data_IF_714959360939
#
_entry.id   IF_714959360939
#
_cell.length_a   1.000
_cell.length_b   1.000
_cell.length_c   1.000
_cell.angle_alpha   90.00
_cell.angle_beta   90.00
_cell.angle_gamma   90.00
#
_symmetry.space_group_name_H-M   'P 1'
#
loop_
_entity.id
_entity.type
_entity.pdbx_description
1 polymer ?
#
# COMPACT_ATOMS: atom_id res chain seq x y z
N UNK A 1 -60.28 -8.65 -41.59
CA UNK A 1 -59.35 -9.60 -40.90
C UNK A 1 -58.00 -9.35 -41.64
N UNK A 2 -57.02 -7.89 -40.60
CA UNK A 2 -55.98 -7.81 -41.04
C UNK A 2 -55.11 -7.46 -40.20
N UNK A 3 -54.43 -8.80 -39.52
CA UNK A 3 -53.03 -8.94 -38.73
C UNK A 3 -52.12 -7.80 -39.24
N UNK A 4 -51.50 -6.81 -38.85
CA UNK A 4 -50.68 -6.54 -39.00
C UNK A 4 -49.20 -6.93 -37.39
N UNK A 5 -48.45 -7.42 -38.02
CA UNK A 5 -46.97 -8.07 -37.22
C UNK A 5 -46.35 -6.73 -37.05
N UNK A 6 -46.42 -6.60 -36.02
CA UNK A 6 -45.25 -5.71 -35.45
C UNK A 6 -43.90 -6.51 -35.15
N UNK A 7 -42.32 -5.76 -36.20
CA UNK A 7 -41.62 -6.42 -35.91
C UNK A 7 -41.14 -6.64 -34.83
N UNK A 8 -40.11 -7.47 -34.79
CA UNK A 8 -39.16 -7.77 -33.15
C UNK A 8 -37.96 -7.03 -33.32
N UNK A 9 -37.32 -6.10 -34.01
CA UNK A 9 -36.39 -5.56 -34.16
C UNK A 9 -35.89 -4.92 -33.28
N UNK A 10 -37.12 -3.92 -32.98
CA UNK A 10 -36.79 -2.70 -32.35
C UNK A 10 -36.33 -3.19 -30.79
N UNK A 11 -36.73 -3.96 -30.14
CA UNK A 11 -36.88 -4.53 -28.58
C UNK A 11 -35.56 -4.95 -28.09
N UNK A 12 -34.54 -5.51 -29.52
CA UNK A 12 -33.20 -5.89 -29.23
C UNK A 12 -32.56 -4.59 -29.00
N UNK A 13 -32.49 -3.52 -30.25
CA UNK A 13 -31.99 -2.89 -30.09
C UNK A 13 -32.01 -1.59 -29.07
N UNK A 14 -33.14 -1.24 -28.31
CA UNK A 14 -33.04 -0.55 -26.84
C UNK A 14 -32.96 -1.16 -25.93
N UNK A 15 -32.54 -2.68 -26.16
CA UNK A 15 -32.21 -3.91 -24.58
C UNK A 15 -30.38 -3.56 -25.07
N UNK A 16 -29.87 -3.57 -26.80
CA UNK A 16 -28.44 -2.86 -26.44
C UNK A 16 -27.95 -2.05 -26.56
N UNK A 17 -28.61 -0.90 -26.61
CA UNK A 17 -28.20 0.29 -26.15
C UNK A 17 -28.26 0.52 -24.35
N UNK A 18 -29.32 -0.05 -23.96
CA UNK A 18 -29.31 0.25 -22.31
C UNK A 18 -28.04 -0.83 -21.60
N UNK A 19 -27.96 -1.90 -22.08
CA UNK A 19 -26.78 -2.71 -21.58
C UNK A 19 -25.56 -1.49 -22.12
N UNK A 20 -25.24 -0.95 -23.26
CA UNK A 20 -24.06 -0.58 -23.45
C UNK A 20 -24.32 0.74 -22.36
N UNK A 21 -25.22 1.31 -21.98
CA UNK A 21 -24.86 2.68 -21.27
C UNK A 21 -24.87 2.43 -19.98
N UNK A 22 -25.44 1.15 -19.11
CA UNK A 22 -24.68 0.72 -18.23
C UNK A 22 -23.17 -0.12 -18.02
N UNK A 23 -22.41 -0.13 -19.31
CA UNK A 23 -21.07 -0.34 -19.57
C UNK A 23 -20.77 1.14 -19.88
N UNK A 24 -21.15 2.15 -18.84
CA UNK A 24 -19.71 3.07 -18.79
C UNK A 24 -18.58 2.44 -18.04
N UNK A 25 -17.29 2.64 -18.48
CA UNK A 25 -16.32 2.39 -18.19
C UNK A 25 -16.29 3.36 -16.85
N UNK A 26 -16.41 2.36 -15.80
CA UNK A 26 -16.11 2.86 -14.52
C UNK A 26 -15.02 3.07 -14.24
N UNK A 27 -14.54 4.90 -14.43
CA UNK A 27 -13.97 5.78 -13.82
C UNK A 27 -13.03 5.22 -12.78
N UNK A 28 -12.78 3.64 -12.68
CA UNK A 28 -12.61 2.88 -11.53
C UNK A 28 -11.87 4.26 -10.41
N UNK A 29 -12.31 4.40 -9.24
CA UNK A 29 -11.39 5.71 -8.27
C UNK A 29 -10.13 4.86 -8.19
N UNK A 30 -9.10 5.82 -8.28
CA UNK A 30 -7.58 5.70 -8.09
C UNK A 30 -7.62 4.67 -6.84
N UNK A 31 -8.31 5.16 -5.81
CA UNK A 31 -8.15 4.70 -4.11
C UNK A 31 -8.47 3.22 -4.48
N UNK A 32 -9.69 3.18 -5.20
CA UNK A 32 -9.83 1.25 -5.27
C UNK A 32 -9.24 0.81 -6.07
N UNK A 33 -8.33 1.26 -7.28
CA UNK A 33 -7.39 0.53 -7.70
C UNK A 33 -6.01 -0.13 -7.06
N UNK A 34 -5.86 1.18 -6.24
CA UNK A 34 -4.47 0.99 -5.26
C UNK A 34 -5.21 -0.17 -4.13
N UNK A 35 -5.98 0.04 -3.69
CA UNK A 35 -6.67 -0.83 -2.92
C UNK A 35 -6.98 -2.77 -2.62
N UNK A 36 -7.46 -2.44 -3.98
CA UNK A 36 -7.57 -3.86 -4.32
C UNK A 36 -6.42 -4.62 -4.88
N UNK A 37 -5.67 -4.44 -5.04
CA UNK A 37 -3.93 -4.51 -5.23
C UNK A 37 -3.04 -4.75 -3.88
N UNK A 38 -3.33 -3.87 -3.02
CA UNK A 38 -2.19 -3.95 -1.74
C UNK A 38 -2.73 -5.35 -1.25
N UNK A 39 -1.97 -5.84 -0.07
CA UNK A 39 -1.98 -6.85 0.49
C UNK A 39 -3.40 -6.90 1.58
N UNK A 40 -4.22 -5.93 1.75
CA UNK A 40 -4.98 -5.88 2.70
C UNK A 40 -5.49 -4.55 2.33
N UNK A 41 -6.77 -4.90 1.13
CA UNK A 41 -7.70 -4.44 0.86
C UNK A 41 -8.62 -3.10 1.77
N UNK A 42 -9.08 -4.15 2.76
CA UNK A 42 -9.99 -3.34 3.66
C UNK A 42 -9.39 -2.47 4.45
N UNK A 43 -8.02 -2.65 4.82
CA UNK A 43 -6.99 -1.96 5.65
C UNK A 43 -6.38 -0.70 4.88
N UNK A 44 -6.55 -0.64 3.61
CA UNK A 44 -6.12 0.72 2.48
C UNK A 44 -6.87 1.61 2.38
N UNK A 45 -8.58 0.49 2.15
CA UNK A 45 -9.71 1.91 2.19
C UNK A 45 -10.03 2.31 3.54
N UNK A 46 -9.70 1.64 4.40
CA UNK A 46 -9.96 2.55 6.10
C UNK A 46 -8.76 3.53 6.40
N UNK A 47 -7.75 3.47 5.86
CA UNK A 47 -6.51 4.75 6.00
C UNK A 47 -6.65 5.33 5.23
N UNK A 48 -6.93 5.27 3.99
CA UNK A 48 -6.53 6.51 2.78
C UNK A 48 -8.14 6.74 2.57
N UNK A 49 -9.25 6.56 3.39
CA UNK A 49 -11.03 7.08 3.37
C UNK A 49 -10.56 8.34 2.70
N UNK A 50 -10.21 9.07 3.58
CA UNK A 50 -10.25 10.58 2.91
C UNK A 50 -9.77 11.07 1.71
N UNK A 51 -8.58 10.20 0.94
CA UNK A 51 -8.11 10.54 -0.26
C UNK A 51 -8.82 9.66 -1.23
N UNK A 52 -10.16 9.38 -1.43
CA UNK A 52 -11.53 8.38 -2.06
C UNK A 52 -11.54 9.39 -3.54
N UNK A 53 -10.92 11.30 -3.87
CA UNK A 53 -10.58 11.71 -5.36
C UNK A 53 -9.67 12.35 -5.47
N UNK A 54 -8.55 11.74 -4.32
CA UNK A 54 -7.22 12.32 -4.99
C UNK A 54 -6.43 11.71 -6.49
N UNK A 55 -5.55 12.23 -6.69
CA UNK A 55 -4.64 11.90 -7.77
C UNK A 55 -3.64 10.52 -7.34
N UNK A 56 -3.74 9.82 -8.47
CA UNK A 56 -3.01 8.60 -8.40
C UNK A 56 -1.37 9.40 -7.60
N UNK A 57 -0.81 10.48 -7.90
CA UNK A 57 0.26 11.12 -7.41
C UNK A 57 -0.38 11.60 -6.09
N UNK A 58 -0.84 12.12 -5.12
CA UNK A 58 -1.40 12.39 -4.29
C UNK A 58 -1.90 11.72 -3.38
N UNK A 59 -2.64 10.07 -3.71
CA UNK A 59 -2.34 8.52 -3.73
C UNK A 59 -0.75 8.19 -3.39
N UNK A 60 0.01 8.24 -3.84
CA UNK A 60 1.21 7.82 -3.66
C UNK A 60 2.18 8.48 -2.58
N UNK A 61 1.99 9.50 -3.00
CA UNK A 61 2.53 10.58 -1.60
C UNK A 61 2.42 10.25 -0.25
N UNK A 62 0.82 10.39 -0.28
CA UNK A 62 0.12 9.95 0.95
C UNK A 62 0.50 8.49 1.65
N UNK A 63 0.34 7.40 0.61
CA UNK A 63 1.04 5.72 1.02
C UNK A 63 2.11 5.87 1.65
N UNK A 64 3.27 6.57 1.16
CA UNK A 64 4.32 7.12 1.96
C UNK A 64 4.75 7.84 3.10
N UNK A 65 3.59 8.65 3.01
CA UNK A 65 3.46 9.66 4.47
C UNK A 65 3.23 8.51 5.53
N UNK A 66 1.79 7.77 5.15
CA UNK A 66 1.30 6.64 6.22
C UNK A 66 2.60 5.42 6.96
N UNK A 67 3.40 5.08 5.50
CA UNK A 67 4.42 4.23 6.11
C UNK A 67 5.76 4.62 6.78
N UNK A 68 5.79 6.32 6.74
CA UNK A 68 6.90 6.86 7.89
C UNK A 68 6.62 6.96 8.71
N UNK A 69 4.93 7.39 9.25
CA UNK A 69 4.89 7.41 10.22
C UNK A 69 4.45 6.66 11.08
N UNK A 70 3.99 4.69 10.15
CA UNK A 70 3.89 3.80 10.89
C UNK A 70 5.58 3.70 11.51
N UNK A 71 6.35 3.82 11.13
CA UNK A 71 7.80 3.24 10.96
C UNK A 71 8.91 4.12 12.07
N UNK A 72 7.87 5.34 12.01
CA UNK A 72 8.64 6.51 13.26
C UNK A 72 8.30 5.76 14.39
N UNK A 73 6.64 5.92 14.70
CA UNK A 73 6.02 5.06 15.62
C UNK A 73 6.50 3.99 16.31
N UNK A 74 6.77 2.82 15.42
CA UNK A 74 7.34 1.79 16.03
C UNK A 74 8.54 2.10 16.76
N UNK A 75 9.48 2.99 16.07
CA UNK A 75 10.89 2.90 16.34
C UNK A 75 10.56 3.85 18.01
N UNK A 76 10.25 4.34 18.34
CA UNK A 76 9.66 5.24 18.99
C UNK A 76 9.32 4.40 20.57
N UNK A 77 8.31 3.31 19.82
CA UNK A 77 7.89 1.82 20.49
C UNK A 77 9.13 1.17 20.84
N UNK A 78 10.16 1.01 19.83
CA UNK A 78 11.36 -0.20 20.50
C UNK A 78 11.78 0.93 21.38
N UNK A 79 12.25 1.90 21.13
CA UNK A 79 13.40 2.58 21.76
C UNK A 79 12.84 2.43 23.45
N UNK A 80 11.00 2.37 23.06
CA UNK A 80 10.59 2.76 25.16
C UNK A 80 10.58 0.89 25.64
N UNK A 81 10.43 0.07 24.65
CA UNK A 81 10.47 -1.01 25.09
C UNK A 81 12.70 -1.50 25.67
N UNK A 82 13.39 -0.74 24.85
CA UNK A 82 14.36 -1.25 25.19
C UNK A 82 15.04 -0.62 26.40
N UNK A 83 14.45 0.58 27.08
CA UNK A 83 14.97 1.33 28.24
C UNK A 83 13.68 0.86 29.58
N UNK A 84 12.98 -0.55 29.15
CA UNK A 84 12.24 -1.21 30.05
C UNK A 84 12.77 -2.73 30.13
N UNK A 85 13.11 -3.32 29.04
CA UNK A 85 13.73 -4.34 29.19
C UNK A 85 15.10 -4.77 30.31
N UNK A 86 14.74 -5.36 30.98
CA UNK A 86 16.28 -6.35 31.66
C UNK A 86 16.67 -7.45 30.92
N UNK A 87 16.07 -8.30 29.95
CA UNK A 87 16.35 -9.39 29.20
C UNK A 87 17.11 -9.08 27.80
N UNK A 88 18.43 -9.22 27.98
CA UNK A 88 19.71 -9.13 27.59
C UNK A 88 19.65 -9.86 26.11
N UNK A 89 18.61 -10.99 25.83
CA UNK A 89 18.00 -11.56 24.38
C UNK A 89 17.43 -10.26 23.80
N UNK A 90 16.25 -10.11 24.18
CA UNK A 90 15.32 -8.75 24.07
C UNK A 90 16.12 -7.57 23.90
N UNK A 91 17.15 -6.97 24.30
CA UNK A 91 17.56 -5.76 24.32
C UNK A 91 18.46 -6.25 22.66
N UNK A 92 19.02 -7.50 22.36
CA UNK A 92 19.89 -7.69 21.02
C UNK A 92 18.74 -7.62 20.35
N UNK A 93 17.52 -8.23 20.26
CA UNK A 93 16.36 -8.39 19.19
C UNK A 93 15.67 -6.99 18.78
N UNK A 94 15.54 -6.06 19.72
CA UNK A 94 15.06 -4.72 19.66
C UNK A 94 16.23 -3.87 18.95
N UNK A 95 17.54 -3.72 19.60
CA UNK A 95 18.36 -3.43 18.61
C UNK A 95 18.46 -3.95 17.33
N UNK A 96 18.13 -5.31 16.74
CA UNK A 96 18.33 -5.18 15.42
C UNK A 96 16.80 -5.15 14.55
N UNK A 97 16.16 -4.52 15.40
CA UNK A 97 14.65 -4.06 15.02
C UNK A 97 14.54 -2.82 14.48
N UNK A 98 15.47 -1.80 15.38
CA UNK A 98 15.93 -0.66 14.96
C UNK A 98 16.94 -0.34 13.49
N UNK A 99 17.79 -1.09 13.55
CA UNK A 99 18.58 -0.80 12.38
C UNK A 99 17.32 -1.53 11.12
N UNK A 100 16.43 -2.38 11.30
CA UNK A 100 15.44 -2.82 9.79
C UNK A 100 14.29 -1.40 9.89
N UNK A 101 14.07 -1.14 11.07
CA UNK A 101 13.14 0.57 10.81
C UNK A 101 14.12 1.48 10.51
N UNK A 102 14.83 1.60 10.81
CA UNK A 102 15.83 2.99 10.16
C UNK A 102 16.14 2.52 8.88
N UNK A 103 16.45 1.35 8.03
CA UNK A 103 16.85 1.29 6.86
C UNK A 103 15.56 1.52 5.88
N UNK A 104 14.31 1.18 6.43
CA UNK A 104 12.93 1.64 6.05
C UNK A 104 12.71 3.20 5.96
N UNK A 105 12.91 3.34 6.51
CA UNK A 105 12.67 5.11 7.04
C UNK A 105 13.75 6.17 6.13
N UNK A 106 15.29 5.27 5.78
CA UNK A 106 16.09 5.87 5.17
C UNK A 106 15.39 6.09 3.45
N UNK A 107 15.13 4.76 3.23
CA UNK A 107 14.72 4.49 2.13
C UNK A 107 13.33 5.29 1.60
N UNK A 108 12.03 5.13 2.27
CA UNK A 108 10.71 6.29 2.51
C UNK A 108 10.89 7.28 2.62
N UNK A 109 11.68 7.69 3.08
CA UNK A 109 12.53 9.65 2.90
C UNK A 109 13.09 9.82 1.74
N UNK A 110 13.78 9.51 1.39
CA UNK A 110 14.49 8.89 -0.33
C UNK A 110 13.44 8.76 -1.36
N UNK A 111 12.35 8.38 -0.92
CA UNK A 111 10.77 8.10 -2.20
C UNK A 111 10.03 9.52 -1.79
N UNK A 112 9.83 10.01 -0.64
CA UNK A 112 8.80 10.90 -0.33
C UNK A 112 9.53 12.41 -0.69
N UNK A 113 10.61 12.60 -0.83
CA UNK A 113 11.39 13.73 -0.67
C UNK A 113 11.99 14.23 -2.21
N UNK A 114 12.85 13.40 -2.77
CA UNK A 114 13.13 13.19 -4.20
C UNK A 114 12.65 11.96 -5.42
N UNK A 115 12.54 10.82 -5.04
CA UNK A 115 12.02 9.81 -6.05
C UNK A 115 10.57 9.90 -6.21
N UNK A 116 9.98 10.58 -6.04
CA UNK A 116 8.14 11.00 -6.30
C UNK A 116 8.24 11.73 -7.44
N UNK A 117 9.02 13.07 -7.07
CA UNK A 117 9.23 14.64 -7.48
C UNK A 117 10.04 14.25 -9.10
N UNK A 118 11.28 13.08 -9.01
CA UNK A 118 11.49 12.80 -10.48
C UNK A 118 11.46 11.57 -10.95
N UNK A 119 9.96 11.30 -10.88
CA UNK A 119 9.15 10.25 -11.79
C UNK A 119 10.22 9.48 -11.78
N UNK A 120 10.79 8.89 -10.67
CA UNK A 120 11.74 7.37 -10.07
C UNK A 120 10.95 6.52 -9.80
N UNK A 121 9.86 5.91 -10.33
CA UNK A 121 8.57 5.18 -9.62
C UNK A 121 9.04 3.72 -9.57
N UNK A 122 10.23 3.19 -10.00
CA UNK A 122 11.17 1.94 -9.51
C UNK A 122 11.98 2.07 -8.09
N UNK A 123 12.16 3.24 -7.93
CA UNK A 123 12.95 3.62 -6.91
C UNK A 123 12.19 4.00 -5.57
N UNK A 124 10.90 4.37 -5.90
CA UNK A 124 9.33 4.53 -5.23
C UNK A 124 8.93 3.08 -4.70
N UNK A 125 8.49 2.27 -5.75
CA UNK A 125 8.36 0.83 -5.66
C UNK A 125 9.41 -0.19 -4.56
N UNK A 126 10.71 0.37 -4.73
CA UNK A 126 11.85 -0.06 -4.03
C UNK A 126 11.58 -0.07 -2.68
N UNK A 127 11.32 1.17 -2.10
CA UNK A 127 11.41 1.86 -0.79
C UNK A 127 10.09 1.33 -0.14
N UNK A 128 8.62 0.94 -0.91
CA UNK A 128 7.95 0.22 -0.25
C UNK A 128 7.92 -1.34 -0.24
N UNK A 129 8.41 -2.34 -1.39
CA UNK A 129 9.34 -3.48 -1.17
C UNK A 129 10.07 -3.30 0.01
N UNK A 130 11.31 -2.55 0.45
CA UNK A 130 12.15 -2.88 1.57
C UNK A 130 11.45 -2.38 3.00
N UNK A 131 9.98 -1.59 2.90
CA UNK A 131 9.20 -1.55 4.25
C UNK A 131 9.13 -2.53 4.63
N UNK A 132 8.57 -3.72 3.34
CA UNK A 132 7.55 -4.98 3.94
C UNK A 132 8.66 -5.69 4.41
N UNK A 133 10.21 -6.18 3.50
CA UNK A 133 10.92 -6.72 4.20
C UNK A 133 11.78 -6.98 5.56
N UNK A 134 12.02 -5.40 6.17
CA UNK A 134 12.60 -4.56 6.78
C UNK A 134 11.66 -5.38 8.30
N UNK A 135 10.77 -4.68 7.96
CA UNK A 135 9.40 -5.27 8.85
C UNK A 135 9.10 -6.85 8.87
N UNK A 136 9.11 -7.16 8.40
CA UNK A 136 9.03 -9.23 8.17
C UNK A 136 10.66 -9.48 8.99
N UNK A 137 11.89 -8.85 8.82
CA UNK A 137 12.72 -9.04 9.31
C UNK A 137 13.00 -8.77 10.51
N UNK A 138 12.16 -7.62 11.19
CA UNK A 138 12.21 -7.37 12.49
C UNK A 138 10.72 -8.10 13.15
N UNK A 139 9.85 -8.87 12.72
CA UNK A 139 9.06 -9.99 13.23
C UNK A 139 9.60 -11.47 13.56
N UNK A 140 10.53 -11.52 12.35
CA UNK A 140 11.47 -12.65 12.61
C UNK A 140 12.61 -12.85 13.50
N UNK A 141 12.98 -11.26 13.90
CA UNK A 141 14.35 -11.55 15.18
C UNK A 141 13.86 -11.82 16.11
N UNK A 142 12.68 -12.21 16.69
CA UNK A 142 12.00 -12.36 18.10
C UNK A 142 12.07 -14.23 17.93
N UNK A 143 12.89 -14.89 16.89
CA UNK A 143 12.65 -16.26 16.13
C UNK A 143 14.25 -16.55 16.04
N UNK A 144 15.08 -15.26 16.35
CA UNK A 144 16.65 -15.45 16.04
C UNK A 144 17.44 -16.23 17.30
N UNK A 145 16.77 -16.30 18.20
CA UNK A 145 17.82 -16.71 19.23
C UNK A 145 17.82 -18.23 19.71
N UNK A 146 18.71 -18.75 19.55
CA UNK A 146 18.91 -19.80 19.70
C UNK A 146 18.55 -20.93 21.08
N UNK A 147 17.05 -21.74 21.20
CA UNK A 147 16.72 -22.14 22.29
C UNK A 147 15.71 -21.91 22.94
N UNK A 148 15.16 -20.65 22.20
CA UNK A 148 14.00 -19.28 22.98
C UNK A 148 13.43 -19.01 21.69
N UNK A 149 12.16 -18.97 21.93
CA UNK A 149 10.98 -18.42 21.26
C UNK A 149 10.44 -17.05 21.78
N UNK A 150 10.43 -15.92 21.34
CA UNK A 150 10.11 -14.87 21.97
C UNK A 150 9.00 -14.55 21.29
N UNK A 151 7.71 -14.48 22.02
CA UNK A 151 6.61 -13.33 21.50
C UNK A 151 6.80 -12.81 21.13
N UNK A 152 6.48 -11.94 19.98
CA UNK A 152 6.77 -10.62 18.81
C UNK A 152 5.77 -9.45 19.94
N UNK A 153 6.41 -8.42 20.50
CA UNK A 153 5.31 -7.10 21.40
C UNK A 153 5.18 -6.51 20.25
N UNK A 154 5.76 -6.47 18.63
CA UNK A 154 5.46 -5.39 17.49
C UNK A 154 4.84 -6.38 16.25
N UNK A 155 4.41 -7.25 16.51
CA UNK A 155 3.40 -8.31 15.45
C UNK A 155 2.61 -7.28 14.95
N UNK A 156 1.73 -6.05 15.35
CA UNK A 156 0.92 -5.74 14.86
C UNK A 156 1.53 -4.46 13.97
N UNK A 157 2.78 -4.03 14.72
CA UNK A 157 3.38 -2.76 14.24
C UNK A 157 4.40 -3.22 13.11
N UNK A 158 4.86 -4.44 13.14
CA UNK A 158 5.21 -4.64 12.02
C UNK A 158 4.42 -5.51 10.97
N UNK A 159 3.15 -5.72 10.97
CA UNK A 159 1.95 -6.36 9.91
C UNK A 159 1.35 -4.84 9.40
N UNK A 160 1.40 -3.87 10.28
CA UNK A 160 0.99 -2.55 9.60
C UNK A 160 1.91 -1.88 8.63
N UNK A 161 3.56 -1.75 8.88
CA UNK A 161 4.52 -1.44 8.01
C UNK A 161 4.60 -2.07 6.73
N UNK A 162 4.48 -3.58 7.22
CA UNK A 162 4.18 -4.54 5.59
C UNK A 162 3.04 -3.83 5.03
N UNK A 163 1.72 -4.11 5.48
CA UNK A 163 0.73 -3.75 4.59
C UNK A 163 0.72 -1.88 4.06
N UNK A 164 1.27 -1.66 4.70
CA UNK A 164 2.16 0.11 4.04
C UNK A 164 2.63 -0.31 2.97
N UNK A 165 3.86 -0.40 3.41
CA UNK A 165 4.82 -1.29 2.30
C UNK A 165 4.40 -1.61 0.71
N UNK A 166 3.27 -2.53 1.19
CA UNK A 166 2.20 -3.08 -0.10
C UNK A 166 1.33 -1.69 -0.80
N UNK A 167 0.70 -0.65 0.09
CA UNK A 167 -0.21 0.60 -0.46
C UNK A 167 0.94 1.27 -1.46
N UNK A 168 2.17 1.57 -0.84
CA UNK A 168 3.24 2.05 -1.58
C UNK A 168 3.26 1.50 -3.15
N UNK A 169 3.67 0.55 -2.93
CA UNK A 169 4.06 -0.09 -4.37
C UNK A 169 2.68 -0.31 -4.96
N UNK A 170 1.14 -0.45 -4.41
CA UNK A 170 0.24 -0.55 -5.22
C UNK A 170 -0.31 1.17 -5.82
N UNK A 171 -0.08 1.99 -5.29
CA UNK A 171 -0.27 3.37 -5.46
C UNK A 171 0.91 4.03 -6.68
N UNK A 172 2.16 3.40 -6.32
CA UNK A 172 3.13 4.05 -7.32
C UNK A 172 3.44 3.26 -8.99
N UNK A 173 2.70 2.07 -9.38
CA UNK A 173 2.16 0.99 -9.67
C UNK A 173 1.15 1.57 -11.21
N UNK A 174 0.15 2.23 -9.79
CA UNK A 174 -0.99 3.03 -10.63
C UNK A 174 -0.75 4.28 -11.35
N UNK A 175 0.46 5.31 -10.67
CA UNK A 175 0.55 6.10 -11.08
C UNK A 175 1.52 6.05 -12.25
N UNK A 176 2.68 5.10 -12.21
CA UNK A 176 3.43 4.83 -13.58
C UNK A 176 2.66 4.39 -14.74
N UNK A 177 1.68 3.53 -14.73
CA UNK A 177 0.97 3.11 -15.90
C UNK A 177 0.07 4.39 -16.15
N UNK A 178 -0.82 5.40 -15.30
CA UNK A 178 -1.75 6.16 -15.66
C UNK A 178 -0.52 7.94 -16.56
N UNK A 179 0.79 7.72 -15.95
CA UNK A 179 1.83 8.51 -17.17
C UNK A 179 2.22 7.90 -17.93
N UNK A 180 2.34 6.20 -18.13
CA UNK A 180 3.03 5.74 -19.56
C UNK A 180 1.38 5.99 -20.46
N UNK A 181 0.49 5.80 -20.55
CA UNK A 181 -0.77 6.28 -21.79
C UNK A 181 -0.74 7.32 -21.56
N UNK A 182 -0.45 8.81 -20.93
CA UNK A 182 -0.28 9.75 -21.80
C UNK A 182 0.43 10.60 -22.51
N UNK A 183 1.95 9.34 -22.58
CA UNK A 183 3.36 9.55 -23.74
C UNK A 183 2.99 9.15 -24.86
N UNK A 184 2.28 7.85 -25.06
CA UNK A 184 1.70 7.27 -25.73
C UNK A 184 0.84 7.51 -27.06
N UNK A 185 -0.28 8.62 -26.73
CA UNK A 185 -0.92 9.66 -27.03
C UNK A 185 -0.40 11.18 -27.51
#
# INVERSE_FOLDING_TARGET
TTSFSFSSFGSKLVLCLIIASLMTPSTSNPLAKVCIRSENPKFCLQVLDQYTYSSPYELTQEAINLALTSAYETTDKIHTFLDQTKNHDLEVIYNKCLHYYQTAIDVLNGANDQFLKDRLYSAVKFAGKRAQEDAFLCEHAFQSIAGYVYDSTLTKDNENLGIFGSIVMSAVDLLYNSTSVKNSM
#
